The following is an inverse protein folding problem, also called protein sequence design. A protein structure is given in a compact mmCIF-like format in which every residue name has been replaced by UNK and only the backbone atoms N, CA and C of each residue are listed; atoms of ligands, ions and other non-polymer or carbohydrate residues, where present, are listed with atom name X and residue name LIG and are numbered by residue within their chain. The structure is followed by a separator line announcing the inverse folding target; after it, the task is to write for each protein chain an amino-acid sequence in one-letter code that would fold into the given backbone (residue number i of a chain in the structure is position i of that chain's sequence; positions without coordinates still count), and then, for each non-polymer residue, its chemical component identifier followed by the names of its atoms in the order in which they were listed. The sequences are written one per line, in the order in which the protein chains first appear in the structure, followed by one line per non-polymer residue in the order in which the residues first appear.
data_IF_751667642947
#
_entry.id   IF_751667642947
#
_cell.length_a   1.000
_cell.length_b   1.000
_cell.length_c   1.000
_cell.angle_alpha   90.00
_cell.angle_beta   90.00
_cell.angle_gamma   90.00
#
_symmetry.space_group_name_H-M   'P 1'
#
loop_
_entity.id
_entity.type
_entity.pdbx_description
1 polymer ?
#
# COMPACT_ATOMS: atom_id res chain seq x y z
N UNK A 1 30.52 -32.49 16.41
CA UNK A 1 30.52 -31.19 15.90
C UNK A 1 28.56 -31.11 16.21
N UNK A 2 27.84 -30.11 16.98
CA UNK A 2 26.55 -30.46 17.42
C UNK A 2 25.58 -29.88 15.84
N UNK A 3 24.82 -31.22 15.29
CA UNK A 3 23.95 -30.58 14.88
C UNK A 3 23.02 -30.22 15.77
N UNK A 4 22.88 -28.23 15.49
CA UNK A 4 21.66 -27.51 15.85
C UNK A 4 20.83 -27.49 15.46
N UNK A 5 19.37 -28.41 16.50
CA UNK A 5 18.38 -28.41 15.83
C UNK A 5 17.80 -27.59 15.05
N UNK A 6 17.85 -27.34 13.72
CA UNK A 6 17.13 -26.32 12.90
C UNK A 6 15.33 -25.87 13.26
N UNK A 7 15.02 -25.20 13.66
CA UNK A 7 13.86 -25.07 13.85
C UNK A 7 12.74 -25.11 13.18
N UNK A 8 11.76 -25.83 12.73
CA UNK A 8 10.83 -25.87 11.94
C UNK A 8 10.52 -24.71 11.42
N UNK A 9 9.87 -24.43 10.32
CA UNK A 9 9.32 -23.46 9.38
C UNK A 9 8.35 -22.98 10.44
N UNK A 10 7.01 -23.60 10.01
CA UNK A 10 5.88 -23.52 10.31
C UNK A 10 5.95 -23.34 12.36
N UNK A 11 6.69 -24.17 12.82
CA UNK A 11 7.02 -23.40 14.16
C UNK A 11 7.40 -22.27 14.65
N UNK A 12 8.02 -21.77 13.34
CA UNK A 12 9.00 -20.66 13.74
C UNK A 12 8.09 -19.25 13.15
N UNK A 13 7.79 -19.61 11.86
CA UNK A 13 6.39 -18.87 11.75
C UNK A 13 5.17 -18.40 13.02
N UNK A 14 4.77 -19.84 13.15
CA UNK A 14 3.66 -19.06 14.86
C UNK A 14 4.36 -18.49 15.69
N UNK A 15 5.79 -19.05 16.18
CA UNK A 15 6.53 -18.44 17.36
C UNK A 15 6.70 -16.72 16.65
N UNK A 16 6.79 -16.19 15.69
CA UNK A 16 7.30 -14.58 15.49
C UNK A 16 5.74 -13.86 15.09
N UNK A 17 4.55 -14.77 15.28
CA UNK A 17 3.42 -14.38 15.10
C UNK A 17 2.58 -13.50 16.47
N UNK A 18 2.82 -13.57 17.62
CA UNK A 18 2.92 -12.25 18.56
C UNK A 18 3.99 -11.24 18.43
N UNK A 19 4.81 -11.53 18.01
CA UNK A 19 5.71 -10.00 17.43
C UNK A 19 5.28 -9.35 16.46
N UNK A 20 4.68 -10.11 15.61
CA UNK A 20 3.98 -9.18 14.29
C UNK A 20 3.42 -8.69 14.63
N UNK A 21 2.14 -9.33 15.17
CA UNK A 21 0.42 -8.46 16.06
C UNK A 21 1.39 -7.05 16.49
N UNK A 22 2.09 -7.63 17.51
CA UNK A 22 2.88 -5.88 18.49
C UNK A 22 3.16 -4.81 17.30
N UNK A 23 4.00 -5.06 16.32
CA UNK A 23 4.58 -4.40 15.42
C UNK A 23 3.63 -3.69 14.33
N UNK A 24 2.62 -4.35 14.00
CA UNK A 24 1.38 -4.11 13.39
C UNK A 24 0.84 -2.84 14.61
N UNK A 25 0.30 -3.37 15.35
CA UNK A 25 -0.56 -2.70 16.85
C UNK A 25 0.60 -1.17 17.05
N UNK A 26 1.86 -1.40 16.82
CA UNK A 26 2.87 0.12 17.01
C UNK A 26 2.68 1.02 16.10
N UNK A 27 2.28 0.68 14.36
CA UNK A 27 2.56 0.48 13.74
C UNK A 27 1.43 1.88 13.14
N UNK A 28 0.28 0.73 13.86
CA UNK A 28 -1.64 1.50 13.74
C UNK A 28 -1.37 2.94 14.38
N UNK A 29 -1.05 2.59 16.07
CA UNK A 29 -1.50 3.83 16.70
C UNK A 29 -0.96 5.17 15.77
N UNK A 30 0.28 4.90 15.29
CA UNK A 30 1.20 6.36 14.52
C UNK A 30 0.28 6.90 13.09
N UNK A 31 -0.38 7.92 13.23
CA UNK A 31 -1.45 8.44 12.43
C UNK A 31 -0.70 9.10 10.89
N UNK A 32 0.20 8.06 10.27
CA UNK A 32 1.07 8.81 9.18
C UNK A 32 -0.33 9.12 8.31
N UNK A 33 -1.25 10.05 7.99
CA UNK A 33 -1.85 10.03 6.76
C UNK A 33 -0.96 10.83 5.36
N UNK A 34 -1.08 9.89 4.35
CA UNK A 34 -0.10 10.61 3.63
C UNK A 34 -0.78 11.87 2.74
N UNK A 35 -2.12 12.51 3.15
CA UNK A 35 -2.74 13.53 2.79
C UNK A 35 -2.12 14.66 3.20
N UNK A 36 -2.16 14.30 4.31
CA UNK A 36 -1.45 15.61 5.56
C UNK A 36 0.11 16.57 5.23
N UNK A 37 0.76 15.61 4.22
CA UNK A 37 1.99 15.47 3.49
C UNK A 37 3.02 14.89 4.44
N UNK A 38 4.21 14.72 3.62
CA UNK A 38 5.39 14.30 4.37
C UNK A 38 6.07 14.84 5.69
N UNK A 39 6.06 16.12 5.73
CA UNK A 39 6.86 16.60 6.59
C UNK A 39 5.93 16.50 8.13
N UNK A 40 5.22 15.68 8.46
CA UNK A 40 4.68 15.79 9.94
C UNK A 40 5.32 15.23 10.77
N UNK A 41 5.04 15.34 12.42
CA UNK A 41 5.44 14.41 12.58
C UNK A 41 5.39 12.62 12.98
N UNK A 42 4.01 12.48 12.86
CA UNK A 42 3.65 11.70 12.52
C UNK A 42 4.14 10.28 11.52
N UNK A 43 4.07 11.23 10.28
CA UNK A 43 4.99 10.63 8.88
C UNK A 43 6.22 10.11 9.89
N UNK A 44 7.26 11.29 10.01
CA UNK A 44 8.89 10.98 10.38
C UNK A 44 8.78 9.73 11.76
N UNK A 45 7.92 9.80 12.44
CA UNK A 45 7.75 8.83 13.52
C UNK A 45 7.24 7.32 12.97
N UNK A 46 6.71 7.38 11.93
CA UNK A 46 6.39 6.65 11.11
C UNK A 46 7.11 5.44 10.43
N UNK A 47 8.20 6.50 10.10
CA UNK A 47 9.27 6.14 9.22
C UNK A 47 10.36 5.52 10.15
N UNK A 48 10.72 5.94 11.00
CA UNK A 48 12.11 5.68 12.41
C UNK A 48 11.34 4.17 12.94
N UNK A 49 10.19 4.51 12.98
CA UNK A 49 9.24 3.07 13.85
C UNK A 49 9.36 2.10 12.83
N UNK A 50 9.28 1.97 11.41
CA UNK A 50 9.76 0.79 10.63
C UNK A 50 10.96 0.68 10.05
N UNK A 51 12.10 1.93 10.63
CA UNK A 51 13.05 1.59 10.73
C UNK A 51 13.54 0.19 11.73
N UNK A 52 13.05 1.38 12.93
CA UNK A 52 13.34 0.40 14.43
C UNK A 52 12.91 -1.48 14.03
N UNK A 53 11.60 -1.27 13.37
CA UNK A 53 11.56 -2.79 13.45
C UNK A 53 12.27 -3.63 12.53
N UNK A 54 12.50 -3.07 11.42
CA UNK A 54 13.31 -3.82 9.95
C UNK A 54 14.61 -3.89 10.53
N UNK A 55 15.21 -3.18 11.69
CA UNK A 55 16.72 -3.49 12.53
C UNK A 55 16.58 -4.58 13.46
N UNK A 56 15.21 -4.74 14.32
CA UNK A 56 15.19 -5.87 15.03
C UNK A 56 14.80 -7.19 14.64
N UNK A 57 14.02 -6.81 13.51
CA UNK A 57 13.58 -7.79 12.51
C UNK A 57 15.21 -8.66 12.09
N UNK A 58 16.28 -8.16 12.35
CA UNK A 58 17.67 -8.72 11.53
C UNK A 58 18.22 -8.32 10.09
N UNK A 59 17.08 -7.09 9.92
CA UNK A 59 18.07 -6.33 8.84
C UNK A 59 19.04 -5.28 9.13
N UNK A 60 20.42 -5.62 8.15
CA UNK A 60 21.63 -4.60 8.61
C UNK A 60 21.52 -3.01 7.74
N UNK A 61 22.12 -2.21 8.13
CA UNK A 61 22.71 -0.92 7.94
C UNK A 61 21.28 -0.52 7.13
N UNK A 62 20.36 -0.29 8.42
CA UNK A 62 19.39 0.84 8.24
C UNK A 62 19.61 2.01 8.47
N UNK A 63 19.12 2.20 7.52
CA UNK A 63 19.19 4.09 6.98
C UNK A 63 17.83 4.45 6.48
N UNK A 64 17.42 5.75 6.78
CA UNK A 64 16.59 6.91 6.58
C UNK A 64 16.59 7.67 5.16
N UNK A 65 16.43 6.94 4.12
CA UNK A 65 17.00 7.80 2.74
C UNK A 65 15.89 8.97 2.42
N UNK A 66 16.50 10.26 2.32
CA UNK A 66 15.68 11.31 2.13
C UNK A 66 16.05 12.02 0.80
N UNK A 67 14.58 12.31 0.24
CA UNK A 67 14.51 13.18 -1.15
C UNK A 67 13.82 14.79 -0.65
N UNK A 68 14.22 15.64 -0.76
CA UNK A 68 13.29 16.70 -0.70
C UNK A 68 12.12 16.78 -1.19
N UNK A 69 11.09 17.27 -0.29
CA UNK A 69 9.50 17.21 -0.21
C UNK A 69 9.12 16.04 -0.14
N UNK A 70 9.54 14.92 0.23
CA UNK A 70 9.42 13.57 0.72
C UNK A 70 9.11 13.14 1.88
N UNK A 71 8.89 11.96 2.50
CA UNK A 71 8.78 11.02 3.78
C UNK A 71 10.23 10.76 3.62
N UNK A 72 10.88 10.36 4.90
CA UNK A 72 12.01 9.29 4.75
C UNK A 72 11.46 7.66 3.98
N UNK A 73 12.36 7.85 2.89
CA UNK A 73 12.10 6.23 2.98
C UNK A 73 12.55 5.33 3.77
N UNK A 74 12.23 4.16 4.34
CA UNK A 74 13.08 3.27 4.99
C UNK A 74 13.78 2.24 4.11
N UNK A 75 15.30 2.22 4.19
CA UNK A 75 16.29 1.45 3.47
C UNK A 75 17.16 0.43 4.59
N UNK A 76 16.94 -0.90 4.30
CA UNK A 76 17.73 -1.73 5.38
C UNK A 76 18.63 -3.08 3.81
N UNK A 77 19.42 -3.17 4.52
CA UNK A 77 20.03 -4.93 3.92
C UNK A 77 20.46 -5.76 4.61
N UNK A 78 20.29 -7.25 4.37
CA UNK A 78 20.98 -8.13 4.95
C UNK A 78 21.66 -8.77 3.69
N UNK A 79 22.82 -8.97 4.04
CA UNK A 79 23.61 -9.22 2.88
C UNK A 79 23.88 -11.14 2.85
N UNK A 80 23.41 -11.65 1.88
CA UNK A 80 23.51 -12.63 1.82
C UNK A 80 24.83 -13.84 1.38
N UNK A 81 25.13 -14.85 1.21
CA UNK A 81 26.33 -15.76 0.41
C UNK A 81 27.07 -14.33 -1.15
N UNK A 82 28.01 -14.34 -1.11
CA UNK A 82 28.58 -14.18 -2.46
C UNK A 82 28.06 -14.15 -3.78
N UNK A 83 27.40 -13.56 -4.34
CA UNK A 83 27.12 -13.70 -5.44
C UNK A 83 25.73 -14.27 -5.26
N UNK A 84 25.09 -14.10 -4.32
CA UNK A 84 23.12 -14.57 -3.71
C UNK A 84 22.45 -13.93 -4.44
N UNK A 85 21.36 -14.39 -5.39
CA UNK A 85 20.39 -13.29 -5.67
C UNK A 85 19.87 -12.49 -4.41
N UNK A 86 19.40 -11.00 -5.09
CA UNK A 86 18.69 -10.12 -4.20
C UNK A 86 17.38 -9.89 -4.33
N UNK A 87 16.46 -10.09 -2.93
CA UNK A 87 15.47 -10.18 -3.27
C UNK A 87 14.81 -8.59 -2.21
N UNK A 88 14.40 -7.73 -2.85
CA UNK A 88 13.72 -6.35 -2.03
C UNK A 88 12.31 -6.81 -1.89
N UNK A 89 11.97 -6.34 -0.54
CA UNK A 89 10.71 -6.50 0.39
C UNK A 89 10.51 -5.00 0.49
N UNK A 90 8.91 -5.35 -0.61
CA UNK A 90 8.46 -3.86 -0.59
C UNK A 90 7.12 -3.63 0.59
N UNK A 91 6.44 -2.59 1.17
CA UNK A 91 5.67 -1.68 1.47
C UNK A 91 5.44 -0.54 1.76
N UNK A 92 4.30 0.11 2.66
CA UNK A 92 4.22 1.55 2.75
C UNK A 92 3.97 1.80 4.18
N UNK A 93 4.23 2.85 4.41
CA UNK A 93 3.94 3.44 6.16
C UNK A 93 2.94 4.36 6.16
N UNK A 94 2.70 5.07 5.27
CA UNK A 94 1.79 6.32 4.74
C UNK A 94 0.16 5.35 5.11
N UNK A 95 -0.73 6.42 5.44
CA UNK A 95 -2.20 5.47 4.97
C UNK A 95 -3.24 6.38 4.56
N UNK A 96 -3.87 6.04 3.80
CA UNK A 96 -5.22 7.01 3.81
C UNK A 96 -6.07 7.88 4.89
N UNK A 97 -6.78 8.81 4.39
CA UNK A 97 -7.69 10.13 5.59
C UNK A 97 -8.98 8.94 6.37
N UNK A 98 -9.18 9.26 7.58
CA UNK A 98 -10.08 7.96 8.29
C UNK A 98 -11.56 8.85 7.85
N UNK A 99 -11.24 9.68 6.99
CA UNK A 99 -12.82 9.96 6.48
C UNK A 99 -13.88 10.64 7.58
N UNK A 100 -14.90 10.17 7.34
CA UNK A 100 -16.44 10.24 8.52
C UNK A 100 -15.94 10.00 9.79
N UNK A 101 -15.60 9.82 10.88
CA UNK A 101 -15.46 9.20 12.14
C UNK A 101 -16.84 8.72 12.88
N UNK A 102 -18.03 8.47 12.00
CA UNK A 102 -18.97 8.24 13.01
C UNK A 102 -19.57 6.96 12.26
N UNK A 103 -18.79 6.36 11.07
CA UNK A 103 -19.05 5.55 10.25
C UNK A 103 -18.14 4.29 10.98
N UNK A 104 -17.19 5.16 11.28
CA UNK A 104 -16.35 3.83 12.54
C UNK A 104 -16.97 3.05 13.79
N UNK A 105 -16.42 2.11 14.01
CA UNK A 105 -16.95 0.82 14.58
C UNK A 105 -15.77 1.25 16.44
N UNK A 106 -14.76 1.57 15.72
CA UNK A 106 -13.89 1.66 16.70
C UNK A 106 -12.83 2.61 16.31
N UNK A 107 -11.74 3.64 17.18
CA UNK A 107 -10.90 5.09 17.25
C UNK A 107 -10.29 4.28 15.83
N UNK A 108 -9.62 5.14 14.73
CA UNK A 108 -8.80 4.34 13.74
C UNK A 108 -7.68 4.41 13.94
N UNK A 109 -7.35 5.30 14.96
CA UNK A 109 -5.79 4.86 15.49
C UNK A 109 -5.23 4.37 16.60
N UNK A 110 -6.42 3.89 17.35
CA UNK A 110 -6.84 2.45 18.63
C UNK A 110 -6.52 1.10 17.89
N UNK A 111 -5.49 0.63 17.64
CA UNK A 111 -5.62 -1.09 17.11
C UNK A 111 -6.85 -1.36 18.32
N UNK A 112 -7.74 -2.45 17.66
CA UNK A 112 -8.53 -3.23 18.45
C UNK A 112 -8.74 -4.71 17.84
N UNK A 113 -8.03 -5.75 18.41
CA UNK A 113 -8.82 -6.91 18.19
C UNK A 113 -10.31 -7.59 19.07
N UNK A 114 -11.17 -7.46 17.75
CA UNK A 114 -12.51 -8.21 17.31
C UNK A 114 -12.58 -9.69 16.55
N UNK A 115 -12.94 -10.43 17.28
CA UNK A 115 -13.00 -11.73 16.39
C UNK A 115 -12.33 -12.51 15.31
N UNK A 116 -11.27 -12.04 15.83
CA UNK A 116 -9.83 -12.72 15.36
C UNK A 116 -9.10 -11.82 14.38
N UNK A 117 -9.97 -10.38 13.98
CA UNK A 117 -9.33 -9.54 13.37
C UNK A 117 -9.05 -8.04 14.04
N UNK A 118 -8.05 -7.40 13.35
CA UNK A 118 -7.58 -6.37 14.15
C UNK A 118 -8.35 -4.95 13.40
N UNK A 119 -8.94 -4.61 13.98
CA UNK A 119 -9.27 -2.88 13.25
C UNK A 119 -8.27 -1.97 13.78
N UNK A 120 -8.34 -1.05 13.18
CA UNK A 120 -7.23 0.10 12.38
C UNK A 120 -7.15 0.47 11.54
N UNK A 121 -7.01 2.16 10.90
CA UNK A 121 -6.45 2.53 9.55
C UNK A 121 -5.55 2.26 9.74
N UNK A 122 -4.69 1.67 8.48
CA UNK A 122 -3.44 1.05 8.17
C UNK A 122 -3.22 0.01 8.66
N UNK A 123 -4.52 -0.89 8.84
CA UNK A 123 -4.18 -2.30 9.66
C UNK A 123 -3.96 -3.39 8.69
N UNK A 124 -4.81 -3.20 7.67
CA UNK A 124 -4.52 -3.96 6.43
C UNK A 124 -3.41 -3.33 5.09
N UNK A 125 -3.54 -2.22 5.05
CA UNK A 125 -2.89 -1.46 4.33
C UNK A 125 -2.40 -0.59 4.66
N UNK A 126 -1.03 -0.42 4.77
CA UNK A 126 -0.19 -1.63 4.25
C UNK A 126 1.06 -1.88 5.75
N UNK A 127 0.28 -1.17 6.83
CA UNK A 127 1.70 -1.74 7.96
C UNK A 127 1.36 -2.91 8.20
N UNK A 128 0.16 -3.77 7.89
CA UNK A 128 0.47 -5.58 7.82
C UNK A 128 1.63 -5.71 6.76
N UNK A 129 1.74 -5.36 5.43
CA UNK A 129 2.71 -5.71 4.67
C UNK A 129 4.11 -5.72 5.30
N UNK A 130 4.17 -4.05 6.31
CA UNK A 130 5.25 -4.10 7.02
C UNK A 130 5.68 -5.37 8.11
N UNK A 131 4.54 -5.68 8.71
CA UNK A 131 4.82 -6.58 9.59
C UNK A 131 4.38 -7.96 9.49
N UNK A 132 4.33 -8.03 8.01
CA UNK A 132 4.08 -9.87 7.71
C UNK A 132 5.97 -9.90 7.05
N UNK A 133 6.47 -9.14 6.40
CA UNK A 133 7.70 -8.98 5.65
C UNK A 133 8.74 -9.52 7.04
N UNK A 134 8.71 -8.79 8.33
CA UNK A 134 9.41 -8.52 9.38
C UNK A 134 9.44 -10.11 10.14
N UNK A 135 7.90 -10.66 10.09
CA UNK A 135 7.55 -11.99 10.59
C UNK A 135 8.38 -12.81 10.05
N UNK A 136 8.05 -12.96 8.72
CA UNK A 136 8.90 -14.22 7.72
C UNK A 136 10.54 -13.81 7.56
N UNK A 137 10.96 -12.61 7.73
CA UNK A 137 12.06 -12.88 7.79
C UNK A 137 12.88 -13.10 9.65
N UNK A 138 11.75 -12.99 10.53
CA UNK A 138 12.00 -13.80 11.75
C UNK A 138 12.15 -15.08 11.39
N UNK A 139 10.91 -15.73 10.90
CA UNK A 139 10.75 -16.93 11.07
C UNK A 139 12.09 -17.79 10.20
N UNK A 140 12.13 -17.13 8.81
CA UNK A 140 13.78 -17.80 8.00
C UNK A 140 15.12 -17.59 8.75
N UNK A 141 15.06 -16.36 9.81
CA UNK A 141 16.34 -16.79 10.39
C UNK A 141 16.45 -17.55 11.83
N UNK A 142 14.87 -17.65 12.36
CA UNK A 142 15.25 -18.87 12.98
C UNK A 142 15.43 -20.51 12.44
N UNK A 143 15.29 -20.58 11.28
CA UNK A 143 15.59 -21.90 10.53
C UNK A 143 17.16 -22.14 10.17
N UNK A 144 17.68 -20.59 9.94
CA UNK A 144 19.68 -20.79 9.42
C UNK A 144 19.59 -19.00 9.06
N UNK A 145 20.97 -19.16 7.99
CA UNK A 145 21.25 -18.10 7.26
C UNK A 145 20.33 -18.26 6.27
N UNK A 146 19.94 -16.95 5.62
CA UNK A 146 19.56 -16.51 4.54
C UNK A 146 20.28 -17.06 3.33
N UNK A 147 19.38 -17.81 2.16
CA UNK A 147 20.55 -18.15 0.96
C UNK A 147 20.71 -16.60 -0.26
N UNK A 148 19.77 -15.19 0.12
CA UNK A 148 19.85 -14.39 -0.66
C UNK A 148 19.87 -13.52 0.02
N UNK A 149 20.42 -12.35 -0.27
CA UNK A 149 20.86 -10.82 -0.20
C UNK A 149 19.36 -10.52 0.41
N UNK A 150 18.68 -9.69 1.05
CA UNK A 150 17.46 -9.28 1.25
C UNK A 150 17.48 -7.80 1.63
N UNK A 151 16.93 -6.93 0.80
CA UNK A 151 16.94 -5.65 0.75
C UNK A 151 15.37 -5.28 1.51
N UNK A 152 15.16 -4.22 1.98
CA UNK A 152 13.73 -3.37 2.44
C UNK A 152 13.86 -2.32 1.90
N UNK A 153 12.62 -1.94 1.23
CA UNK A 153 12.30 -0.30 0.96
C UNK A 153 11.14 -0.13 1.48
N UNK A 154 10.78 0.31 2.33
CA UNK A 154 9.51 0.77 2.95
C UNK A 154 9.41 2.39 2.58
N UNK A 155 8.41 3.11 1.91
CA UNK A 155 7.70 4.31 1.79
C UNK A 155 6.55 5.04 1.64
N UNK A 156 6.46 6.70 2.45
CA UNK A 156 5.27 6.98 2.83
C UNK A 156 4.78 7.73 1.89
N UNK A 157 4.26 7.27 0.76
CA UNK A 157 3.64 8.36 -0.25
C UNK A 157 2.77 7.47 -0.81
N UNK A 158 2.92 5.98 -1.20
CA UNK A 158 1.64 5.31 -2.21
C UNK A 158 0.56 5.80 -2.22
N UNK A 159 0.01 6.11 -0.82
CA UNK A 159 -1.44 6.75 -0.84
C UNK A 159 -1.60 8.12 -1.89
N UNK A 160 -0.84 8.37 -2.18
CA UNK A 160 -0.92 9.65 -2.75
C UNK A 160 -0.26 9.34 -4.49
N UNK A 161 -0.22 8.32 -4.89
CA UNK A 161 0.58 7.71 -6.29
C UNK A 161 2.17 7.58 -6.15
N UNK A 162 2.78 8.07 -4.90
CA UNK A 162 4.06 7.85 -4.97
C UNK A 162 4.57 8.91 -5.68
N UNK A 163 4.34 10.36 -5.73
CA UNK A 163 4.73 11.23 -6.76
C UNK A 163 6.00 11.45 -7.03
N UNK A 164 6.49 11.15 -6.13
CA UNK A 164 8.43 11.27 -5.78
C UNK A 164 9.27 10.18 -6.28
N UNK A 165 8.52 9.24 -6.64
CA UNK A 165 9.17 8.01 -6.26
C UNK A 165 10.35 7.57 -7.48
N UNK A 166 10.14 8.33 -8.83
CA UNK A 166 11.06 8.90 -10.01
C UNK A 166 12.02 9.70 -9.75
N UNK A 167 12.18 10.71 -8.74
CA UNK A 167 13.35 11.01 -8.56
C UNK A 167 14.03 10.63 -7.17
N UNK A 168 13.14 9.65 -6.47
CA UNK A 168 13.77 9.25 -5.36
C UNK A 168 14.50 7.92 -6.04
N UNK A 169 14.27 7.02 -6.76
CA UNK A 169 14.94 5.87 -8.16
C UNK A 169 15.93 6.75 -8.75
N UNK A 170 16.38 7.92 -9.35
CA UNK A 170 17.12 8.09 -9.92
C UNK A 170 18.25 8.65 -8.79
N UNK A 171 18.35 9.27 -7.54
CA UNK A 171 18.91 9.12 -6.61
C UNK A 171 19.34 8.24 -5.79
N UNK A 172 18.47 7.09 -5.47
CA UNK A 172 18.79 6.12 -4.82
C UNK A 172 18.77 4.38 -5.29
N UNK A 173 18.43 4.61 -6.69
CA UNK A 173 17.74 3.74 -7.67
C UNK A 173 18.96 2.39 -7.40
N UNK A 174 19.97 2.90 -7.49
CA UNK A 174 21.06 1.90 -7.81
C UNK A 174 20.94 0.92 -5.83
N UNK A 175 20.57 1.14 -5.15
CA UNK A 175 20.23 0.71 -3.26
C UNK A 175 19.64 -0.12 -3.66
N UNK A 176 18.33 0.29 -4.87
CA UNK A 176 17.25 -0.70 -4.76
C UNK A 176 17.41 -1.92 -6.06
N UNK A 177 18.20 -1.75 -6.84
CA UNK A 177 18.40 -2.88 -8.01
C UNK A 177 18.33 -4.58 -6.88
N UNK A 178 17.04 -5.32 -7.49
CA UNK A 178 17.05 -6.33 -7.42
C UNK A 178 16.83 -7.96 -8.53
N UNK A 179 17.18 -9.14 -8.19
CA UNK A 179 16.33 -10.21 -8.86
C UNK A 179 15.01 -10.17 -8.76
N UNK A 180 14.42 -9.94 -7.20
CA UNK A 180 12.95 -10.30 -7.16
C UNK A 180 12.26 -9.08 -6.74
N UNK A 181 11.32 -8.57 -6.54
CA UNK A 181 10.43 -7.48 -5.60
C UNK A 181 9.38 -8.28 -5.20
N UNK A 182 9.46 -7.98 -3.58
CA UNK A 182 8.21 -8.88 -2.96
C UNK A 182 7.53 -7.47 -2.27
N UNK A 183 6.10 -7.48 -3.34
CA UNK A 183 5.22 -6.35 -2.76
C UNK A 183 4.12 -7.14 -1.62
N UNK A 184 4.22 -6.82 -0.46
CA UNK A 184 3.26 -7.13 0.61
C UNK A 184 2.20 -6.29 0.05
N UNK A 185 1.25 -5.83 -0.44
CA UNK A 185 0.11 -4.83 -0.77
C UNK A 185 -0.61 -5.08 -1.73
N UNK A 186 -1.19 -6.15 -1.44
CA UNK A 186 -2.42 -6.87 -2.39
C UNK A 186 -2.91 -7.83 -1.43
N UNK A 187 -4.28 -8.12 -1.59
CA UNK A 187 -5.61 -8.85 -0.87
C UNK A 187 -5.75 -10.57 -1.57
N UNK A 188 -6.75 -11.20 -0.67
CA UNK A 188 -6.68 -12.56 -1.86
C UNK A 188 -8.42 -12.26 -2.02
N UNK A 189 -8.44 -12.74 -3.80
CA UNK A 189 -9.60 -12.27 -4.27
C UNK A 189 -10.94 -13.45 -3.15
N UNK A 190 -10.59 -14.36 -3.04
CA UNK A 190 -11.70 -14.84 -1.86
C UNK A 190 -11.07 -15.29 -0.54
N UNK A 191 -11.85 -15.48 0.24
CA UNK A 191 -12.21 -15.60 2.17
C UNK A 191 -10.95 -17.06 1.85
N UNK A 192 -10.50 -17.41 2.73
CA UNK A 192 -9.35 -18.89 2.65
C UNK A 192 -8.92 -19.32 1.77
N UNK A 193 -8.66 -18.50 0.70
CA UNK A 193 -7.88 -18.76 -0.71
C UNK A 193 -6.62 -17.81 -1.17
N UNK A 194 -5.91 -18.72 -0.71
CA UNK A 194 -4.24 -17.46 -0.46
C UNK A 194 -4.10 -17.12 -2.48
N UNK A 195 -3.76 -15.85 -2.13
CA UNK A 195 -3.71 -15.26 -3.85
C UNK A 195 -2.00 -15.02 -3.95
N UNK A 196 -1.88 -14.79 -5.33
CA UNK A 196 -0.31 -14.63 -5.87
C UNK A 196 -0.61 -13.51 -7.00
N UNK A 197 -0.83 -12.14 -6.59
CA UNK A 197 -0.87 -11.45 -7.02
C UNK A 197 0.19 -11.10 -8.22
N UNK A 198 0.38 -11.13 -9.46
CA UNK A 198 1.86 -11.08 -10.30
C UNK A 198 1.67 -9.67 -11.72
N UNK A 199 -0.19 -8.91 -11.44
CA UNK A 199 0.11 -8.39 -12.25
C UNK A 199 -0.93 -6.90 -12.12
N UNK A 200 -0.79 -5.49 -11.55
CA UNK A 200 -2.12 -5.10 -11.21
C UNK A 200 -2.40 -4.00 -12.81
N UNK A 201 -3.59 -3.33 -12.46
CA UNK A 201 -4.22 -2.56 -13.35
C UNK A 201 -3.71 -1.14 -13.50
N UNK A 202 -2.78 -0.59 -14.41
CA UNK A 202 -2.62 0.97 -14.29
C UNK A 202 -3.94 1.74 -13.51
N UNK A 203 -3.80 2.64 -13.34
CA UNK A 203 -4.76 4.32 -12.99
C UNK A 203 -4.21 5.09 -13.99
N UNK A 204 -5.19 6.19 -14.63
CA UNK A 204 -5.41 7.37 -15.18
C UNK A 204 -6.37 8.41 -14.42
N UNK A 205 -5.79 9.37 -13.89
CA UNK A 205 -6.48 10.02 -13.31
C UNK A 205 -6.88 11.58 -13.72
N UNK A 206 -7.81 11.95 -13.85
CA UNK A 206 -8.30 13.08 -14.86
C UNK A 206 -9.34 14.03 -14.32
N UNK A 207 -9.15 15.05 -14.16
CA UNK A 207 -9.75 16.49 -13.75
C UNK A 207 -10.46 17.29 -14.77
N UNK A 208 -11.54 17.35 -14.44
CA UNK A 208 -12.29 17.97 -15.69
C UNK A 208 -13.14 18.99 -15.18
N UNK A 209 -12.95 20.54 -15.24
CA UNK A 209 -13.60 21.13 -14.46
C UNK A 209 -14.83 22.28 -16.26
N UNK A 210 -16.39 22.23 -15.71
CA UNK A 210 -17.10 22.84 -16.24
C UNK A 210 -17.41 23.95 -16.06
N UNK A 211 -17.26 25.14 -16.06
CA UNK A 211 -17.67 26.43 -16.08
C UNK A 211 -18.79 26.85 -17.12
N UNK A 212 -19.76 27.41 -16.51
CA UNK A 212 -20.95 27.97 -17.44
C UNK A 212 -21.32 29.83 -16.98
N UNK A 213 -20.93 29.77 -15.66
CA UNK A 213 -20.76 31.11 -14.90
C UNK A 213 -19.78 31.46 -14.32
N UNK A 214 -20.15 33.27 -13.95
CA UNK A 214 -19.10 33.48 -13.08
C UNK A 214 -19.02 33.23 -11.37
N UNK A 215 -20.29 32.96 -10.87
CA UNK A 215 -20.54 32.51 -9.90
C UNK A 215 -21.99 31.77 -9.97
N UNK A 216 -22.29 31.21 -8.48
CA UNK A 216 -23.30 30.82 -8.42
C UNK A 216 -24.61 31.61 -8.30
N UNK A 217 -25.81 31.31 -9.36
CA UNK A 217 -26.77 31.88 -9.33
C UNK A 217 -27.73 31.32 -9.08
N UNK A 218 -29.12 32.45 -9.44
CA UNK A 218 -30.40 31.88 -8.67
C UNK A 218 -31.08 31.14 -9.62
N UNK A 219 -31.56 29.71 -9.55
CA UNK A 219 -32.02 28.70 -9.93
C UNK A 219 -33.25 29.00 -11.07
N UNK A 220 -33.82 29.64 -9.83
CA UNK A 220 -35.43 30.10 -10.95
C UNK A 220 -35.17 31.21 -12.09
N UNK A 221 -34.78 32.13 -11.52
CA UNK A 221 -33.85 33.87 -12.67
C UNK A 221 -32.92 33.05 -13.32
N UNK A 222 -32.36 32.37 -13.62
CA UNK A 222 -31.08 31.83 -14.70
C UNK A 222 -31.73 30.42 -15.05
N UNK A 223 -32.46 29.59 -14.67
CA UNK A 223 -32.99 28.31 -15.31
C UNK A 223 -33.35 28.68 -16.54
N UNK A 224 -32.78 27.71 -17.63
CA UNK A 224 -32.94 27.89 -18.77
C UNK A 224 -32.25 29.39 -19.92
N UNK A 225 -31.77 30.13 -18.85
CA UNK A 225 -30.95 31.49 -19.45
C UNK A 225 -29.92 30.86 -19.67
N UNK A 226 -29.07 30.70 -18.88
CA UNK A 226 -27.62 30.12 -19.27
C UNK A 226 -27.53 28.46 -19.08
N UNK A 227 -26.89 27.88 -19.88
CA UNK A 227 -26.08 26.39 -19.46
C UNK A 227 -25.45 26.16 -18.08
N UNK A 228 -26.99 24.89 -17.31
CA UNK A 228 -26.29 24.43 -16.23
C UNK A 228 -24.87 23.73 -15.84
N UNK A 229 -24.00 24.26 -15.10
CA UNK A 229 -22.90 23.30 -15.32
C UNK A 229 -22.68 21.95 -14.75
N UNK A 230 -23.53 21.83 -14.09
CA UNK A 230 -24.09 20.52 -13.33
C UNK A 230 -24.40 19.21 -14.11
N UNK A 231 -25.95 19.88 -14.64
CA UNK A 231 -26.18 19.19 -15.86
C UNK A 231 -24.85 19.11 -17.42
N UNK A 232 -24.40 19.81 -16.99
CA UNK A 232 -22.98 19.76 -18.71
C UNK A 232 -22.44 18.71 -18.15
N UNK A 233 -21.70 18.51 -17.03
CA UNK A 233 -20.62 17.96 -16.59
C UNK A 233 -21.43 16.68 -16.45
N UNK A 234 -22.70 15.93 -16.43
CA UNK A 234 -23.47 15.15 -15.94
C UNK A 234 -23.42 14.35 -17.40
N UNK A 235 -24.00 14.95 -18.70
CA UNK A 235 -23.56 15.14 -19.87
C UNK A 235 -22.12 14.41 -20.29
N UNK A 236 -21.78 15.04 -19.71
CA UNK A 236 -19.89 14.48 -20.45
C UNK A 236 -19.65 13.10 -19.22
N UNK A 237 -19.75 13.13 -18.24
CA UNK A 237 -19.49 11.79 -17.60
C UNK A 237 -19.65 10.92 -18.32
N UNK A 238 -21.22 11.28 -18.45
CA UNK A 238 -22.33 9.86 -19.27
C UNK A 238 -21.62 9.50 -20.35
N UNK A 239 -20.97 10.65 -21.06
CA UNK A 239 -19.94 9.79 -22.43
C UNK A 239 -19.35 9.11 -22.38
N UNK A 240 -18.39 8.79 -20.98
CA UNK A 240 -17.06 8.13 -21.02
C UNK A 240 -17.18 6.62 -20.94
N UNK A 241 -18.68 6.05 -20.75
CA UNK A 241 -19.12 5.18 -20.69
C UNK A 241 -20.08 4.61 -22.25
N UNK A 242 -20.30 3.63 -22.88
CA UNK A 242 -21.34 3.06 -23.53
C UNK A 242 -23.15 3.04 -22.34
N UNK A 243 -23.80 2.14 -23.69
CA UNK A 243 -25.41 1.80 -22.77
C UNK A 243 -24.69 0.03 -22.21
N UNK A 244 -23.92 -0.41 -22.49
CA UNK A 244 -23.45 -1.70 -22.33
C UNK A 244 -22.27 -1.17 -20.41
N UNK A 245 -21.75 -0.38 -20.76
CA UNK A 245 -20.82 -0.35 -19.82
C UNK A 245 -19.52 0.01 -19.85
N UNK A 246 -18.93 -0.08 -20.97
CA UNK A 246 -17.87 0.24 -21.24
C UNK A 246 -17.53 0.94 -21.65
N UNK A 247 -16.09 1.32 -21.12
CA UNK A 247 -15.55 2.75 -21.92
C UNK A 247 -15.48 3.23 -23.09
N UNK A 248 -15.79 4.45 -23.23
CA UNK A 248 -16.53 4.76 -24.73
C UNK A 248 -15.48 6.02 -25.07
N UNK A 249 -14.02 6.04 -24.21
CA UNK A 249 -13.01 6.87 -24.97
C UNK A 249 -12.29 6.51 -26.10
N UNK A 250 -12.54 7.68 -26.81
CA UNK A 250 -12.21 7.35 -28.42
C UNK A 250 -10.61 7.11 -28.32
N UNK A 251 -10.12 6.40 -29.46
CA UNK A 251 -8.48 5.83 -29.07
C UNK A 251 -8.06 5.67 -27.96
N UNK A 252 -8.97 4.75 -27.05
CA UNK A 252 -7.91 3.54 -26.21
C UNK A 252 -7.71 2.42 -27.13
N UNK A 253 -6.76 1.95 -26.79
CA UNK A 253 -6.40 0.79 -27.06
C UNK A 253 -6.65 -0.21 -25.92
N UNK A 254 -7.91 -0.91 -26.64
CA UNK A 254 -8.09 -2.03 -26.17
C UNK A 254 -7.44 -3.60 -25.98
N UNK A 255 -6.99 -4.48 -25.23
CA UNK A 255 -6.74 -5.93 -24.99
C UNK A 255 -7.65 -6.91 -24.81
N UNK A 256 -7.39 -8.33 -25.63
CA UNK A 256 -8.14 -8.92 -24.90
C UNK A 256 -8.42 -9.37 -23.19
N UNK A 257 -9.10 -9.57 -22.54
CA UNK A 257 -9.21 -9.81 -21.21
C UNK A 257 -9.10 -11.67 -21.23
N UNK A 258 -8.03 -11.66 -20.28
CA UNK A 258 -7.83 -13.31 -19.69
C UNK A 258 -9.51 -13.95 -19.41
N UNK A 259 -9.79 -14.59 -19.46
CA UNK A 259 -11.22 -15.23 -18.76
C UNK A 259 -11.40 -14.97 -17.55
N UNK A 260 -12.25 -14.41 -17.01
CA UNK A 260 -12.45 -13.96 -15.31
C UNK A 260 -13.25 -14.85 -14.75
N UNK A 261 -12.88 -16.12 -14.26
CA UNK A 261 -12.63 -17.20 -13.20
C UNK A 261 -13.43 -16.55 -12.07
N UNK A 262 -14.43 -15.92 -12.04
CA UNK A 262 -15.27 -14.94 -11.10
C UNK A 262 -17.05 -15.15 -11.75
N UNK A 263 -17.74 -15.53 -10.94
CA UNK A 263 -19.25 -15.59 -11.13
C UNK A 263 -19.92 -13.84 -10.59
N UNK A 264 -20.93 -13.48 -11.46
CA UNK A 264 -21.69 -12.59 -11.29
C UNK A 264 -22.07 -12.26 -9.75
N UNK A 265 -22.89 -13.56 -8.99
CA UNK A 265 -23.30 -13.33 -7.49
C UNK A 265 -21.90 -13.07 -6.84
N UNK A 266 -21.34 -13.87 -6.68
CA UNK A 266 -20.22 -13.63 -6.13
C UNK A 266 -19.42 -12.43 -6.21
N UNK A 267 -19.77 -11.75 -7.01
CA UNK A 267 -19.34 -9.99 -7.05
C UNK A 267 -20.02 -9.12 -6.45
N UNK A 268 -21.15 -9.64 -6.36
CA UNK A 268 -22.54 -8.66 -5.89
C UNK A 268 -22.50 -8.76 -4.13
N UNK A 269 -21.81 -9.71 -3.83
CA UNK A 269 -21.43 -10.29 -2.53
C UNK A 269 -20.54 -9.21 -1.71
N UNK A 270 -19.63 -8.81 -2.12
CA UNK A 270 -18.72 -8.01 -1.89
C UNK A 270 -18.87 -6.55 -1.48
#
# INVERSE_FOLDING_TARGET
MASGAHTDLTTAVDAAFPAALAALERLVRIPSVGAEGPDTPAMRLAAETAASLVAAAGIEDVRLLEVPGTAPAVYGERQGPAGAPVVLLYAHYDVQPVGDLSLWTATPFEPSERDGRLYGRGASDDKAGIAMHLAALRALLACGPLPVTVRVFFEGEEEQGSPHLTAFLDRHGALLTADVIVVADSEHWRLGEPALTTSLRGIVDCEVEVRTARAAVHSGQFGGAIPDAISALARLLATLHDDEGRVAIAGLVRAGTAPVDEDEAHLREA
#
